data_IF_303874833291
#
_entry.id   IF_303874833291
#
_cell.length_a   1.000
_cell.length_b   1.000
_cell.length_c   1.000
_cell.angle_alpha   90.00
_cell.angle_beta   90.00
_cell.angle_gamma   90.00
#
_symmetry.space_group_name_H-M   'P 1'
#
loop_
_entity.id
_entity.type
_entity.pdbx_description
1 polymer ?
#
# COMPACT_ATOMS: atom_id res chain seq x y z
N UNK A 1 -28.62 29.93 64.45
CA UNK A 1 -29.75 28.97 65.55
C UNK A 1 -30.66 28.94 65.08
N UNK A 2 -31.50 27.85 64.19
CA UNK A 2 -31.59 26.21 64.13
C UNK A 2 -31.59 25.70 63.21
N UNK A 3 -31.23 24.61 62.71
CA UNK A 3 -30.99 23.10 62.94
C UNK A 3 -32.47 22.77 62.81
N UNK A 4 -32.38 21.11 61.82
CA UNK A 4 -33.22 20.08 61.68
C UNK A 4 -33.72 19.88 60.50
N UNK A 5 -33.24 18.93 59.83
CA UNK A 5 -32.97 17.09 59.52
C UNK A 5 -34.11 16.51 59.83
N UNK A 6 -34.27 15.67 58.58
CA UNK A 6 -35.18 14.40 58.58
C UNK A 6 -35.59 14.24 57.66
N UNK A 7 -35.78 13.54 56.66
CA UNK A 7 -35.06 12.31 56.30
C UNK A 7 -37.18 11.10 55.77
N UNK A 8 -36.37 10.42 54.66
CA UNK A 8 -37.40 9.25 54.43
C UNK A 8 -38.44 9.12 53.62
N UNK A 9 -38.77 8.71 52.71
CA UNK A 9 -38.63 7.31 51.89
C UNK A 9 -39.43 7.08 50.36
N UNK A 10 -38.83 6.31 49.66
CA UNK A 10 -38.75 5.38 48.58
C UNK A 10 -40.09 5.35 47.85
N UNK A 11 -39.82 5.26 46.64
CA UNK A 11 -40.34 4.08 45.38
C UNK A 11 -41.08 4.58 44.26
N UNK A 12 -40.60 5.06 43.11
CA UNK A 12 -40.51 3.81 42.39
C UNK A 12 -42.01 3.42 40.96
N UNK A 13 -41.75 3.64 39.58
CA UNK A 13 -42.30 2.99 38.65
C UNK A 13 -43.32 3.68 38.55
N UNK A 14 -43.67 4.24 37.17
CA UNK A 14 -43.40 3.58 35.98
C UNK A 14 -43.51 4.95 35.03
N UNK A 15 -42.36 4.88 34.28
CA UNK A 15 -42.66 5.51 32.78
C UNK A 15 -43.40 4.77 31.54
N UNK A 16 -44.35 5.41 31.43
CA UNK A 16 -45.19 4.74 29.86
C UNK A 16 -44.57 5.40 29.36
N UNK A 17 -44.26 4.96 28.05
CA UNK A 17 -43.74 5.44 26.93
C UNK A 17 -44.66 5.81 25.71
N UNK A 18 -44.79 7.12 25.41
CA UNK A 18 -45.54 7.91 24.41
C UNK A 18 -44.75 8.31 23.25
N UNK A 19 -44.79 8.27 21.96
CA UNK A 19 -43.89 8.19 20.82
C UNK A 19 -43.98 9.55 20.60
N UNK A 20 -42.63 10.17 19.89
CA UNK A 20 -42.61 11.45 19.73
C UNK A 20 -41.54 11.27 18.23
N UNK A 21 -42.50 10.96 16.84
CA UNK A 21 -41.93 10.69 15.71
C UNK A 21 -41.05 12.09 15.31
N UNK A 22 -40.28 11.57 14.33
CA UNK A 22 -38.79 12.92 15.08
C UNK A 22 -39.64 13.88 13.37
N UNK A 23 -38.08 14.54 13.40
CA UNK A 23 -37.93 15.14 12.18
C UNK A 23 -36.02 16.06 12.84
N UNK A 24 -35.66 15.12 12.47
CA UNK A 24 -33.84 15.48 13.01
C UNK A 24 -33.46 15.62 12.01
N UNK A 25 -32.76 17.24 11.32
CA UNK A 25 -31.92 17.61 10.19
C UNK A 25 -30.40 16.48 10.59
N UNK A 26 -30.00 15.68 9.70
CA UNK A 26 -28.36 15.14 9.16
C UNK A 26 -27.85 16.29 9.07
N UNK A 27 -27.25 17.37 9.99
CA UNK A 27 -26.04 17.73 10.13
C UNK A 27 -25.18 16.39 9.44
N UNK A 28 -24.19 16.90 8.32
CA UNK A 28 -23.10 16.11 7.95
C UNK A 28 -22.17 16.92 8.24
N UNK A 29 -21.68 16.36 9.41
CA UNK A 29 -19.94 17.22 10.00
C UNK A 29 -19.33 16.64 11.38
N UNK A 30 -19.33 15.45 11.28
CA UNK A 30 -18.94 14.17 12.22
C UNK A 30 -18.13 13.36 11.42
N UNK A 31 -17.37 13.43 10.78
CA UNK A 31 -16.89 12.01 10.09
C UNK A 31 -15.07 12.41 9.20
N UNK A 32 -14.99 13.80 9.97
CA UNK A 32 -13.45 14.01 9.29
C UNK A 32 -12.17 14.33 10.08
N UNK A 33 -12.24 13.89 11.36
CA UNK A 33 -11.34 13.84 12.63
C UNK A 33 -10.60 12.77 12.34
N UNK A 34 -11.83 11.32 12.18
CA UNK A 34 -10.66 9.89 12.46
C UNK A 34 -10.22 9.42 11.04
N UNK A 35 -10.28 10.33 9.50
CA UNK A 35 -9.65 10.01 8.47
C UNK A 35 -8.17 10.60 8.54
N UNK A 36 -8.52 11.81 9.09
CA UNK A 36 -7.54 12.64 9.26
C UNK A 36 -5.88 12.04 9.99
N UNK A 37 -6.56 11.52 11.50
CA UNK A 37 -5.81 11.20 12.18
C UNK A 37 -5.32 9.40 11.75
N UNK A 38 -5.96 9.12 11.09
CA UNK A 38 -5.76 7.50 10.58
C UNK A 38 -4.83 7.39 9.57
N UNK A 39 -4.93 8.93 8.55
CA UNK A 39 -4.00 8.98 7.65
C UNK A 39 -2.54 9.85 7.35
N UNK A 40 -2.54 10.61 9.12
CA UNK A 40 -1.43 10.99 10.03
C UNK A 40 -0.69 10.12 10.70
N UNK A 41 -1.38 8.83 10.58
CA UNK A 41 -0.73 7.80 12.00
C UNK A 41 -0.32 6.39 10.82
N UNK A 42 -0.68 6.70 9.64
CA UNK A 42 -0.47 6.12 8.53
C UNK A 42 0.60 6.29 8.24
N UNK A 43 0.77 7.77 8.19
CA UNK A 43 1.84 8.40 7.34
C UNK A 43 3.10 8.85 8.15
N UNK A 44 2.76 8.29 9.52
CA UNK A 44 3.98 7.97 10.64
C UNK A 44 4.66 6.86 10.15
N UNK A 45 3.89 5.70 10.40
CA UNK A 45 4.19 4.31 10.68
C UNK A 45 4.78 3.62 9.16
N UNK A 46 4.75 4.42 7.92
CA UNK A 46 5.27 3.76 6.76
C UNK A 46 6.46 4.76 5.88
N UNK A 47 7.31 5.56 7.38
CA UNK A 47 8.19 6.03 6.92
C UNK A 47 9.30 5.72 7.91
N UNK A 48 10.51 5.53 7.67
CA UNK A 48 11.68 5.34 8.12
C UNK A 48 12.57 6.50 8.30
N UNK A 49 12.57 6.48 9.70
CA UNK A 49 14.05 7.85 9.66
C UNK A 49 15.24 6.98 9.86
N UNK A 50 16.24 7.57 9.16
CA UNK A 50 17.66 7.09 8.70
C UNK A 50 18.30 7.91 8.82
N UNK A 51 19.79 7.68 9.74
CA UNK A 51 20.79 8.43 10.03
C UNK A 51 21.69 7.95 8.65
N UNK A 52 22.40 8.68 7.25
CA UNK A 52 23.13 8.33 6.60
C UNK A 52 24.49 8.90 6.91
N UNK A 53 25.40 8.06 6.56
CA UNK A 53 27.17 8.68 7.46
C UNK A 53 27.73 8.66 5.46
N UNK A 54 28.23 9.95 5.88
CA UNK A 54 28.64 10.13 4.59
C UNK A 54 30.53 10.91 4.76
N UNK A 55 31.27 10.51 3.96
CA UNK A 55 32.66 11.28 4.34
C UNK A 55 32.65 12.80 4.08
N UNK A 56 33.35 13.23 5.49
CA UNK A 56 33.76 14.97 5.72
C UNK A 56 34.89 14.94 6.49
N UNK A 57 35.72 14.24 6.08
CA UNK A 57 37.73 14.32 6.25
C UNK A 57 37.55 15.84 5.47
N UNK A 58 38.26 16.71 6.29
CA UNK A 58 39.19 17.78 6.03
C UNK A 58 40.69 17.69 5.23
N UNK A 59 41.08 16.54 4.90
CA UNK A 59 42.45 16.03 4.42
C UNK A 59 42.36 14.59 4.29
N UNK A 60 43.73 14.02 3.67
CA UNK A 60 43.33 12.94 3.36
C UNK A 60 43.66 11.65 4.63
N UNK A 61 44.38 12.45 5.31
CA UNK A 61 45.08 11.82 6.61
C UNK A 61 44.11 11.39 8.10
N UNK A 62 43.29 11.86 8.20
CA UNK A 62 42.46 12.04 9.08
C UNK A 62 40.81 11.21 8.61
N UNK A 63 40.30 10.30 8.53
CA UNK A 63 39.05 9.87 7.90
C UNK A 63 38.05 10.26 8.80
N UNK A 64 37.11 11.00 8.56
CA UNK A 64 36.07 11.64 9.39
C UNK A 64 34.52 11.52 8.69
N UNK A 65 33.54 11.11 9.47
CA UNK A 65 31.79 11.10 9.07
C UNK A 65 31.38 12.04 9.63
N UNK A 66 30.35 12.47 8.70
CA UNK A 66 28.97 12.84 9.48
C UNK A 66 27.66 12.54 9.07
N UNK A 67 26.79 12.49 9.93
CA UNK A 67 25.15 11.63 9.59
C UNK A 67 25.08 12.69 9.02
N UNK A 68 23.86 12.47 8.00
CA UNK A 68 22.92 13.31 6.99
C UNK A 68 21.41 12.20 7.52
N UNK A 69 20.09 13.04 7.88
CA UNK A 69 19.08 12.43 8.51
C UNK A 69 18.14 12.16 6.95
N UNK A 70 18.02 11.24 6.76
CA UNK A 70 17.06 10.47 5.35
C UNK A 70 15.78 9.78 5.69
N UNK A 71 14.28 10.23 5.55
CA UNK A 71 13.23 9.80 5.50
C UNK A 71 12.99 8.95 4.07
N UNK A 72 12.50 7.72 4.41
CA UNK A 72 12.20 6.84 3.09
C UNK A 72 11.33 6.12 3.77
N UNK A 73 10.20 5.77 2.61
CA UNK A 73 8.84 5.12 2.09
C UNK A 73 9.03 4.14 2.77
N UNK A 74 8.85 3.19 3.92
CA UNK A 74 8.76 1.86 4.37
C UNK A 74 7.88 1.15 3.25
N UNK A 75 6.58 1.44 2.94
CA UNK A 75 6.47 0.08 2.09
C UNK A 75 6.59 0.38 0.73
N UNK A 76 7.03 1.79 0.21
CA UNK A 76 8.02 1.63 -1.25
C UNK A 76 9.63 0.48 -1.16
N UNK A 77 10.00 0.81 0.21
CA UNK A 77 11.18 -0.16 -0.04
C UNK A 77 11.11 -1.78 0.31
N UNK A 78 10.03 -2.04 0.47
CA UNK A 78 9.31 -3.46 1.02
C UNK A 78 8.87 -4.01 -0.26
N UNK A 79 8.22 -2.59 -1.56
CA UNK A 79 7.71 -3.36 -2.35
C UNK A 79 8.72 -3.78 -3.66
N UNK A 80 9.89 -2.86 -3.72
CA UNK A 80 10.86 -3.29 -4.52
C UNK A 80 11.54 -4.36 -3.67
N UNK A 81 11.85 -4.87 -2.91
CA UNK A 81 12.49 -6.17 -2.39
C UNK A 81 11.07 -7.25 -2.64
N UNK A 82 9.61 -7.04 -2.28
CA UNK A 82 9.09 -7.94 -2.91
C UNK A 82 8.83 -8.40 -4.53
N UNK A 83 9.41 -7.05 -5.35
CA UNK A 83 9.56 -7.84 -6.52
C UNK A 83 11.01 -8.19 -7.09
N UNK A 84 12.44 -7.46 -6.83
CA UNK A 84 13.03 -8.15 -6.56
C UNK A 84 12.78 -9.30 -6.38
N UNK A 85 12.00 -10.31 -4.98
CA UNK A 85 12.26 -11.67 -4.80
C UNK A 85 11.47 -12.43 -6.00
N UNK A 86 10.32 -11.87 -6.58
CA UNK A 86 9.58 -12.25 -7.43
C UNK A 86 10.74 -12.44 -8.84
N UNK A 87 11.54 -11.17 -9.47
CA UNK A 87 12.55 -11.63 -10.42
C UNK A 87 14.10 -12.52 -10.20
N UNK A 88 14.42 -12.56 -8.83
CA UNK A 88 15.46 -13.69 -8.84
C UNK A 88 14.73 -15.10 -8.58
N UNK A 89 13.25 -15.45 -8.74
CA UNK A 89 12.18 -16.66 -8.84
C UNK A 89 12.57 -17.19 -7.43
N UNK A 90 11.91 -18.67 -7.51
CA UNK A 90 11.56 -19.44 -6.72
C UNK A 90 12.99 -20.15 -6.02
N UNK A 91 13.16 -21.11 -4.90
CA UNK A 91 14.45 -21.86 -4.19
C UNK A 91 14.58 -22.84 -5.53
N UNK A 92 16.11 -22.79 -5.46
CA UNK A 92 16.71 -23.69 -6.64
C UNK A 92 15.87 -25.20 -6.46
N UNK A 93 15.20 -25.87 -5.07
CA UNK A 93 14.72 -26.97 -4.87
C UNK A 93 13.16 -27.07 -5.08
N UNK A 94 12.68 -25.84 -5.08
CA UNK A 94 11.18 -25.64 -5.37
C UNK A 94 10.42 -26.02 -6.19
N UNK A 95 9.51 -26.91 -6.55
CA UNK A 95 8.58 -27.57 -7.62
C UNK A 95 7.69 -25.91 -7.83
N UNK A 96 8.08 -24.98 -7.94
CA UNK A 96 7.71 -23.68 -8.22
C UNK A 96 8.15 -23.15 -9.87
N UNK A 97 7.34 -22.44 -10.65
CA UNK A 97 8.65 -21.74 -12.18
C UNK A 97 7.98 -20.50 -11.44
N UNK A 98 9.85 -19.59 -12.16
CA UNK A 98 9.66 -18.25 -12.11
C UNK A 98 8.29 -17.10 -13.09
N UNK A 99 7.31 -16.10 -12.97
CA UNK A 99 7.05 -16.19 -13.37
C UNK A 99 7.41 -14.50 -14.47
N UNK A 100 8.72 -13.61 -13.76
CA UNK A 100 9.65 -13.07 -14.49
C UNK A 100 10.42 -13.45 -15.00
N UNK A 101 11.58 -12.97 -16.10
CA UNK A 101 12.88 -13.33 -16.62
C UNK A 101 14.16 -12.56 -15.64
N UNK A 102 14.92 -13.36 -15.38
CA UNK A 102 15.87 -13.08 -14.09
C UNK A 102 16.49 -11.79 -14.27
N UNK A 103 16.70 -11.48 -15.46
CA UNK A 103 17.19 -10.07 -16.28
C UNK A 103 16.42 -9.28 -15.94
N UNK A 104 15.42 -9.40 -15.66
CA UNK A 104 14.35 -8.26 -15.34
C UNK A 104 14.92 -7.00 -14.04
N UNK A 105 14.94 -6.06 -14.10
CA UNK A 105 15.44 -4.95 -13.99
C UNK A 105 14.36 -4.17 -12.93
N UNK A 106 14.09 -3.74 -11.99
CA UNK A 106 12.78 -2.11 -11.11
C UNK A 106 14.00 -0.91 -11.92
N UNK A 107 13.14 -0.39 -12.44
CA UNK A 107 13.27 0.96 -12.70
C UNK A 107 13.08 2.16 -12.00
N UNK A 108 11.67 1.88 -11.55
CA UNK A 108 11.30 2.73 -10.45
C UNK A 108 9.65 1.79 -9.69
N UNK A 109 9.90 1.93 -8.19
CA UNK A 109 8.58 2.06 -7.60
C UNK A 109 8.69 2.92 -6.69
N UNK A 110 7.11 3.24 -6.80
CA UNK A 110 5.93 4.34 -5.78
C UNK A 110 5.10 3.89 -5.62
N UNK A 111 4.10 4.28 -4.48
CA UNK A 111 3.06 4.15 -3.89
C UNK A 111 2.72 5.08 -3.91
N UNK A 112 0.81 5.76 -4.64
CA UNK A 112 0.24 6.85 -4.82
C UNK A 112 -1.45 6.65 -4.72
N UNK A 113 -2.01 7.30 -3.95
CA UNK A 113 -3.21 7.14 -3.96
C UNK A 113 -3.71 5.13 -3.83
N UNK A 114 -3.23 4.70 -3.09
CA UNK A 114 -3.39 3.29 -3.08
C UNK A 114 -2.64 2.27 -3.96
N UNK A 115 -2.36 3.28 -5.10
CA UNK A 115 -2.03 2.44 -6.43
C UNK A 115 -0.21 2.21 -6.41
N UNK A 116 -0.05 1.05 -6.31
CA UNK A 116 1.75 0.59 -6.11
C UNK A 116 1.90 0.64 -7.96
N UNK A 117 2.86 1.70 -8.42
CA UNK A 117 3.24 2.17 -9.83
C UNK A 117 4.87 0.92 -9.69
N UNK A 118 4.46 -0.05 -10.78
CA UNK A 118 5.62 -0.06 -10.90
C UNK A 118 5.95 -0.57 -12.43
N UNK A 119 7.26 0.20 -12.66
CA UNK A 119 7.97 0.58 -13.48
C UNK A 119 9.67 -0.70 -14.25
N UNK A 120 9.17 -1.58 -14.99
CA UNK A 120 10.56 -2.69 -15.08
C UNK A 120 11.07 -2.45 -16.29
N UNK A 121 12.25 -2.78 -16.39
CA UNK A 121 13.19 -2.49 -17.67
C UNK A 121 12.36 -3.67 -19.01
N UNK A 122 13.61 -3.26 -19.96
CA UNK A 122 13.10 -3.83 -21.14
C UNK A 122 12.63 -5.59 -21.58
N UNK A 123 14.11 -6.24 -20.37
CA UNK A 123 13.91 -7.55 -20.11
C UNK A 123 12.62 -8.47 -19.80
N UNK A 124 11.66 -7.87 -18.78
CA UNK A 124 10.59 -7.90 -18.67
C UNK A 124 9.37 -8.32 -19.82
N UNK A 125 9.79 -7.69 -20.75
CA UNK A 125 9.32 -7.59 -22.12
C UNK A 125 9.11 -8.97 -22.81
N UNK A 126 8.90 -10.04 -22.16
CA UNK A 126 8.96 -11.45 -23.24
C UNK A 126 7.54 -11.89 -24.19
N UNK A 127 7.41 -12.67 -25.06
CA UNK A 127 6.26 -13.10 -25.24
C UNK A 127 5.78 -14.15 -24.42
N UNK A 128 4.47 -13.83 -24.02
CA UNK A 128 3.74 -14.50 -23.45
C UNK A 128 2.66 -15.55 -23.64
N UNK A 129 2.27 -16.46 -23.72
CA UNK A 129 0.81 -16.74 -23.85
C UNK A 129 -0.07 -16.66 -22.60
N UNK A 130 -1.76 -16.59 -22.69
CA UNK A 130 -2.17 -15.76 -22.41
C UNK A 130 -2.60 -16.18 -21.34
N UNK A 131 -2.03 -17.78 -20.52
CA UNK A 131 -2.05 -18.05 -19.21
C UNK A 131 -0.78 -17.91 -18.42
N UNK A 132 0.34 -17.62 -19.44
CA UNK A 132 1.54 -17.57 -18.22
C UNK A 132 1.68 -15.82 -17.86
N UNK A 133 0.79 -14.70 -18.87
CA UNK A 133 0.58 -12.96 -18.85
C UNK A 133 -0.27 -13.63 -17.71
N UNK A 134 -1.60 -14.22 -17.12
CA UNK A 134 -2.55 -14.04 -16.15
C UNK A 134 -1.48 -14.09 -15.25
N UNK A 135 -0.84 -15.29 -15.41
CA UNK A 135 0.06 -15.76 -13.68
C UNK A 135 1.06 -14.60 -13.55
N UNK A 136 1.83 -14.07 -14.41
CA UNK A 136 2.26 -13.01 -13.96
C UNK A 136 1.99 -12.05 -13.77
N UNK A 137 0.57 -11.40 -14.24
CA UNK A 137 0.15 -10.38 -13.13
C UNK A 137 -0.65 -10.63 -12.32
N UNK A 138 -1.19 -12.02 -12.06
CA UNK A 138 -1.26 -12.85 -10.22
C UNK A 138 -0.21 -12.45 -9.55
N UNK A 139 1.01 -13.13 -9.88
CA UNK A 139 2.36 -13.20 -8.79
C UNK A 139 2.46 -12.04 -8.65
N UNK A 140 2.49 -10.57 -9.82
CA UNK A 140 2.95 -8.94 -8.99
C UNK A 140 1.80 -8.69 -8.09
N UNK A 141 0.60 -8.87 -8.81
CA UNK A 141 -1.00 -7.96 -7.79
C UNK A 141 -0.89 -8.71 -6.48
N UNK A 142 -1.13 -9.87 -6.41
CA UNK A 142 -0.82 -10.74 -5.31
C UNK A 142 -0.04 -10.51 -3.89
N UNK A 143 1.39 -10.23 -5.00
CA UNK A 143 2.20 -10.13 -3.49
C UNK A 143 2.45 -8.59 -3.12
N UNK A 144 2.43 -7.51 -3.86
CA UNK A 144 2.06 -6.09 -3.87
C UNK A 144 1.17 -6.21 -2.59
N UNK A 145 -0.09 -6.10 -3.58
CA UNK A 145 -1.47 -6.41 -2.07
C UNK A 145 -1.45 -6.77 -1.00
N UNK A 146 -0.59 -7.19 -0.73
CA UNK A 146 0.04 -7.74 0.85
C UNK A 146 0.58 -6.22 1.88
N UNK A 147 0.78 -5.19 1.13
CA UNK A 147 1.64 -3.88 1.65
C UNK A 147 -0.07 -3.52 2.15
N UNK A 148 -0.50 -3.10 3.11
CA UNK A 148 -1.65 -2.29 3.34
C UNK A 148 -1.86 -1.22 2.31
N UNK A 149 -1.07 -0.83 2.14
CA UNK A 149 -1.04 0.87 0.93
C UNK A 149 -1.56 0.24 -0.33
N UNK A 150 -1.35 -0.83 -1.06
CA UNK A 150 -1.53 -1.11 -2.01
C UNK A 150 -3.10 -1.66 -2.28
N UNK A 151 -3.55 -0.83 -2.78
CA UNK A 151 -5.10 -1.87 -2.94
C UNK A 151 -4.81 -2.34 -4.76
N UNK A 152 -4.22 -1.33 -5.64
CA UNK A 152 -3.85 -1.50 -7.26
C UNK A 152 -2.56 -1.76 -7.57
N UNK A 153 -2.00 -2.48 -8.95
CA UNK A 153 -0.77 -2.18 -9.29
C UNK A 153 -0.71 -1.75 -10.83
N UNK A 154 -0.11 -0.42 -10.70
CA UNK A 154 -0.29 -0.02 -12.58
C UNK A 154 1.69 -0.53 -12.93
N UNK A 155 1.43 -1.29 -13.79
CA UNK A 155 2.92 -2.17 -14.52
C UNK A 155 2.89 -1.01 -15.58
N UNK A 156 4.29 -0.95 -15.48
CA UNK A 156 4.86 -0.23 -16.88
C UNK A 156 6.12 -0.92 -17.38
N UNK A 157 6.44 -0.96 -18.76
CA UNK A 157 8.07 -1.12 -18.79
C UNK A 157 8.64 -0.19 -19.93
N UNK A 158 9.76 -0.11 -19.27
CA UNK A 158 10.21 1.25 -19.81
C UNK A 158 9.98 2.37 -20.12
N UNK A 159 8.88 2.77 -18.82
CA UNK A 159 8.30 4.23 -18.40
C UNK A 159 6.75 4.07 -19.69
N UNK A 160 6.38 3.09 -20.35
CA UNK A 160 5.17 2.67 -21.34
C UNK A 160 4.33 1.25 -20.68
N UNK A 161 3.39 1.66 -20.84
CA UNK A 161 2.14 0.73 -20.42
C UNK A 161 1.31 0.39 -21.37
N UNK A 162 1.46 0.25 -23.14
CA UNK A 162 0.75 0.33 -23.92
C UNK A 162 1.47 -1.45 -24.25
N UNK A 163 0.61 -2.10 -25.15
CA UNK A 163 1.67 -3.50 -25.76
C UNK A 163 2.69 -4.21 -25.25
N UNK A 164 2.31 -4.37 -23.41
CA UNK A 164 3.07 -4.99 -22.67
C UNK A 164 2.92 -6.62 -22.90
N UNK A 165 3.85 -7.50 -23.08
CA UNK A 165 4.27 -8.56 -23.32
C UNK A 165 3.75 -9.31 -24.92
N UNK A 166 2.36 -9.69 -24.57
CA UNK A 166 1.52 -10.19 -25.72
C UNK A 166 0.02 -9.76 -25.93
N UNK A 167 -0.08 -8.52 -24.94
CA UNK A 167 -1.14 -7.80 -24.42
C UNK A 167 -2.52 -8.53 -24.82
N UNK A 168 -2.57 -10.33 -24.09
CA UNK A 168 -3.57 -10.49 -23.98
C UNK A 168 -4.52 -9.96 -22.92
N UNK A 169 -3.68 -8.71 -21.95
CA UNK A 169 -4.79 -8.09 -20.77
C UNK A 169 -4.59 -6.80 -20.95
N UNK A 170 -5.58 -5.83 -20.69
CA UNK A 170 -5.40 -4.68 -20.51
C UNK A 170 -4.56 -3.76 -19.40
N UNK A 171 -3.57 -3.38 -19.84
CA UNK A 171 -2.63 -2.63 -18.17
C UNK A 171 -2.91 -1.68 -18.75
N UNK A 172 -4.05 -0.78 -19.63
CA UNK A 172 -3.79 0.84 -19.43
C UNK A 172 -4.40 1.18 -18.32
N UNK A 173 -4.94 0.46 -17.43
CA UNK A 173 -5.60 0.94 -16.13
C UNK A 173 -4.54 0.18 -15.05
N UNK A 174 -4.40 0.45 -13.97
CA UNK A 174 -4.02 0.04 -12.82
C UNK A 174 -5.52 -0.81 -12.45
N UNK A 175 -4.68 -2.50 -12.08
CA UNK A 175 -5.91 -3.61 -11.63
C UNK A 175 -5.56 -3.50 -10.14
N UNK A 176 -6.27 -4.41 -9.74
CA UNK A 176 -6.22 -5.04 -8.22
C UNK A 176 -6.70 -6.83 -8.79
N UNK A 177 -6.68 -7.51 -8.00
CA UNK A 177 -6.97 -8.64 -7.69
C UNK A 177 -8.60 -9.45 -8.70
N UNK A 178 -9.37 -8.33 -7.77
CA UNK A 178 -10.50 -8.35 -8.56
C UNK A 178 -10.84 -7.64 -9.96
N UNK A 179 -10.02 -7.35 -10.45
CA UNK A 179 -9.54 -6.39 -12.05
C UNK A 179 -8.97 -7.75 -12.97
N UNK A 180 -8.53 -8.30 -12.87
CA UNK A 180 -7.65 -9.71 -13.92
C UNK A 180 -8.93 -10.14 -14.60
N UNK A 181 -9.85 -10.26 -14.13
CA UNK A 181 -10.24 -11.44 -15.30
C UNK A 181 -11.27 -10.60 -16.13
N UNK A 182 -11.44 -9.18 -15.65
CA UNK A 182 -12.22 -8.19 -16.33
C UNK A 182 -11.41 -7.14 -17.47
N UNK A 183 -9.96 -7.42 -17.12
CA UNK A 183 -9.12 -6.90 -18.23
C UNK A 183 -8.59 -7.90 -19.04
N UNK A 184 -9.22 -9.16 -19.42
CA UNK A 184 -8.74 -10.05 -20.28
C UNK A 184 -9.25 -9.44 -21.61
N UNK A 185 -8.27 -9.04 -22.65
CA UNK A 185 -8.85 -9.19 -24.02
C UNK A 185 -9.21 -10.63 -24.71
N UNK A 186 -9.76 -10.43 -25.58
CA UNK A 186 -10.74 -11.67 -26.98
C UNK A 186 -9.97 -12.16 -27.77
#
# INVERSE_FOLDING_TARGET
>A
MKKGFCLLICSLLTTSLLVITGCEKKDKTSLNSNEKEKKIILSKEDTLDLNIYFDSSSNTKNPEVAKEERIMKRYEILGEIIIGEIIKGPSVNSKLKPTLPKDTRILSFSIKDNIAFLNLSKEANISMTSYKEETCLKSIIWSLSQIPSVEKVKILIENKDIDLWDNHFDLSKPLGKGDIQNAKRD
#
